data_IF_112921413419
#
_entry.id   IF_112921413419
#
_cell.length_a   1.000
_cell.length_b   1.000
_cell.length_c   1.000
_cell.angle_alpha   90.00
_cell.angle_beta   90.00
_cell.angle_gamma   90.00
#
_symmetry.space_group_name_H-M   'P 1'
#
loop_
_entity.id
_entity.type
_entity.pdbx_description
1 polymer ?
#
# COMPACT_ATOMS: atom_id res chain seq x y z
N UNK A 1 48.16 -30.48 -33.62
CA UNK A 1 49.85 -30.21 -33.67
C UNK A 1 50.26 -29.16 -32.21
N UNK A 2 51.00 -29.70 -31.08
CA UNK A 2 51.70 -28.94 -30.52
C UNK A 2 51.28 -27.65 -29.61
N UNK A 3 50.82 -28.14 -28.84
CA UNK A 3 51.63 -27.84 -27.30
C UNK A 3 51.70 -26.33 -27.11
N UNK A 4 51.29 -25.69 -25.71
CA UNK A 4 51.54 -24.92 -24.81
C UNK A 4 51.44 -24.92 -23.45
N UNK A 5 51.32 -25.58 -22.71
CA UNK A 5 52.65 -25.12 -21.87
C UNK A 5 52.20 -24.77 -20.14
N UNK A 6 51.71 -25.51 -19.57
CA UNK A 6 51.58 -25.30 -17.89
C UNK A 6 52.92 -24.40 -17.09
N UNK A 7 52.93 -23.39 -16.61
CA UNK A 7 53.70 -22.85 -15.89
C UNK A 7 52.88 -22.79 -13.92
N UNK A 8 53.28 -23.61 -13.23
CA UNK A 8 53.25 -23.06 -11.67
C UNK A 8 53.13 -22.20 -11.79
N UNK A 9 51.50 -21.77 -10.45
CA UNK A 9 51.28 -20.91 -9.83
C UNK A 9 51.74 -21.53 -8.31
N UNK A 10 52.71 -20.60 -8.01
CA UNK A 10 53.10 -20.74 -6.57
C UNK A 10 52.31 -20.40 -5.53
N UNK A 11 51.74 -21.23 -4.54
CA UNK A 11 50.88 -20.84 -3.09
C UNK A 11 51.49 -19.44 -2.44
N UNK A 12 50.78 -18.10 -2.13
CA UNK A 12 50.48 -17.56 -1.04
C UNK A 12 49.54 -17.74 -0.40
N UNK A 13 49.80 -18.39 1.01
CA UNK A 13 48.72 -17.86 2.00
C UNK A 13 49.22 -16.46 2.74
N UNK A 14 47.69 -16.06 2.35
CA UNK A 14 47.69 -14.94 3.12
C UNK A 14 46.50 -14.78 4.13
N UNK A 15 46.73 -14.56 5.39
CA UNK A 15 45.63 -14.79 6.69
C UNK A 15 44.50 -14.28 6.27
N UNK A 16 43.45 -15.41 6.84
CA UNK A 16 42.02 -14.34 7.03
C UNK A 16 42.16 -13.88 8.26
N UNK A 17 42.40 -12.37 8.05
CA UNK A 17 41.72 -11.47 9.44
C UNK A 17 40.43 -11.06 9.03
N UNK A 18 39.62 -11.91 10.31
CA UNK A 18 38.04 -12.03 10.67
C UNK A 18 37.84 -10.55 10.78
N UNK A 19 37.75 -9.53 10.29
CA UNK A 19 36.78 -8.36 11.17
C UNK A 19 35.69 -8.43 11.33
N UNK A 20 35.28 -8.92 12.67
CA UNK A 20 34.27 -9.04 13.56
C UNK A 20 33.84 -7.40 13.43
N UNK A 21 33.19 -7.01 12.42
CA UNK A 21 32.12 -5.81 13.05
C UNK A 21 31.40 -5.89 13.66
N UNK A 22 31.25 -5.87 14.89
CA UNK A 22 30.58 -5.82 16.36
C UNK A 22 29.71 -4.01 15.42
N UNK A 23 28.41 -4.67 15.04
CA UNK A 23 27.46 -3.43 14.87
C UNK A 23 26.95 -3.30 16.28
N UNK A 24 27.28 -2.44 17.00
CA UNK A 24 26.19 -1.82 18.35
C UNK A 24 25.39 -1.57 18.25
N UNK A 25 24.60 -2.92 18.43
CA UNK A 25 22.73 -2.84 18.44
C UNK A 25 22.63 -1.52 20.16
N UNK A 26 22.75 -0.24 19.35
CA UNK A 26 22.08 0.22 20.54
C UNK A 26 20.50 -0.10 20.90
N UNK A 27 20.50 -1.01 21.72
CA UNK A 27 19.10 -1.05 22.74
C UNK A 27 18.60 0.09 23.21
N UNK A 28 17.96 0.84 22.69
CA UNK A 28 17.49 2.14 23.44
C UNK A 28 16.25 1.66 24.06
N UNK A 29 16.07 1.62 25.76
CA UNK A 29 15.39 1.11 26.24
C UNK A 29 14.59 2.98 26.78
N UNK A 30 13.29 2.68 25.95
CA UNK A 30 12.32 3.24 25.81
C UNK A 30 11.55 3.64 27.41
N UNK A 31 12.28 3.66 28.41
CA UNK A 31 11.74 3.85 30.08
C UNK A 31 11.62 5.00 29.80
N UNK A 32 10.03 5.45 29.73
CA UNK A 32 9.95 6.82 30.25
C UNK A 32 8.50 7.56 29.86
N UNK A 33 7.28 7.61 30.75
CA UNK A 33 6.46 8.51 29.91
C UNK A 33 6.42 10.10 29.66
N UNK A 34 8.24 10.82 29.48
CA UNK A 34 8.16 12.21 29.42
C UNK A 34 9.14 11.62 27.80
N UNK A 35 9.83 10.75 27.09
CA UNK A 35 10.44 10.84 26.07
C UNK A 35 9.57 10.91 24.91
N UNK A 36 9.67 12.39 24.39
CA UNK A 36 9.11 12.59 23.18
C UNK A 36 9.62 11.86 22.04
N UNK A 37 10.87 11.35 22.01
CA UNK A 37 11.73 11.14 20.46
C UNK A 37 11.35 9.76 20.92
N UNK A 38 11.46 9.44 19.51
CA UNK A 38 11.07 7.68 18.99
C UNK A 38 12.40 7.51 17.96
N UNK A 39 12.94 6.32 18.23
CA UNK A 39 14.02 5.91 17.06
C UNK A 39 14.48 4.53 17.74
N UNK A 40 14.79 3.36 17.01
CA UNK A 40 15.48 2.65 16.96
C UNK A 40 14.43 1.18 17.42
N UNK A 41 14.75 -0.06 18.25
CA UNK A 41 14.14 -1.01 18.63
C UNK A 41 13.08 -1.03 19.42
N UNK A 42 11.77 -1.31 19.13
CA UNK A 42 10.99 -1.52 20.26
C UNK A 42 10.95 -2.65 20.90
N UNK A 43 11.56 -3.36 21.75
CA UNK A 43 11.44 -4.64 22.26
C UNK A 43 10.61 -5.06 23.49
N UNK A 44 9.68 -3.94 24.12
CA UNK A 44 8.76 -4.30 24.65
C UNK A 44 7.86 -2.82 24.61
N UNK A 45 6.59 -3.56 25.47
CA UNK A 45 5.63 -2.86 24.49
C UNK A 45 5.79 -0.82 24.67
N UNK A 46 5.49 -0.19 23.96
CA UNK A 46 5.72 1.50 23.66
C UNK A 46 4.04 2.36 23.65
N UNK A 47 3.94 3.00 24.62
CA UNK A 47 2.48 3.25 24.69
C UNK A 47 2.89 5.47 24.44
N UNK A 48 2.57 5.64 23.38
CA UNK A 48 2.47 7.35 22.98
C UNK A 48 0.95 8.04 23.48
N UNK A 49 1.23 8.63 23.85
CA UNK A 49 -0.02 9.45 25.28
C UNK A 49 -0.58 10.13 24.27
N UNK A 50 -2.39 10.43 25.02
CA UNK A 50 -2.92 10.91 24.03
C UNK A 50 -2.64 12.62 24.01
N UNK A 51 -3.01 13.30 22.85
CA UNK A 51 -2.79 14.73 23.02
C UNK A 51 -1.43 15.16 22.86
N UNK A 52 -0.25 14.17 23.22
CA UNK A 52 0.65 14.94 22.84
C UNK A 52 1.81 14.32 21.23
N UNK A 53 2.82 15.58 20.85
CA UNK A 53 3.20 15.31 19.78
C UNK A 53 4.45 14.42 20.17
N UNK A 54 5.06 13.99 19.15
CA UNK A 54 6.23 13.04 19.29
C UNK A 54 7.24 13.28 18.04
N UNK A 55 8.74 13.11 18.48
CA UNK A 55 9.47 13.58 17.30
C UNK A 55 10.02 12.15 16.85
N UNK A 56 9.64 11.42 15.14
CA UNK A 56 10.45 10.11 14.89
C UNK A 56 11.66 11.33 14.19
N UNK A 57 12.79 10.42 14.97
CA UNK A 57 14.69 10.75 14.58
C UNK A 57 15.13 9.71 13.66
N UNK A 58 14.39 8.96 13.61
CA UNK A 58 14.98 7.59 12.51
C UNK A 58 13.92 6.42 12.62
N UNK A 59 14.54 5.13 12.00
CA UNK A 59 13.86 4.08 12.31
C UNK A 59 12.99 3.58 12.99
N UNK A 60 11.73 3.64 13.79
CA UNK A 60 10.85 3.23 14.73
C UNK A 60 10.60 1.51 14.28
N UNK A 61 11.61 0.25 14.67
CA UNK A 61 11.28 -0.77 13.90
C UNK A 61 10.55 -1.58 15.72
N UNK A 62 9.53 -2.08 15.53
CA UNK A 62 8.68 -3.11 16.30
C UNK A 62 8.81 -4.40 16.60
N UNK A 63 10.15 -5.32 17.34
CA UNK A 63 10.24 -6.16 17.41
C UNK A 63 9.27 -7.27 17.84
N UNK A 64 8.81 -8.47 17.62
CA UNK A 64 8.06 -9.34 18.49
C UNK A 64 8.73 -9.40 19.98
N UNK A 65 8.11 -9.75 20.98
CA UNK A 65 6.64 -9.84 20.99
C UNK A 65 5.95 -8.11 21.43
N UNK A 66 6.68 -7.33 21.05
CA UNK A 66 6.08 -6.05 21.53
C UNK A 66 5.24 -5.38 20.93
N UNK A 67 3.99 -4.52 21.22
CA UNK A 67 3.27 -3.59 20.59
C UNK A 67 3.92 -2.15 20.89
N UNK A 68 3.81 -1.29 19.96
CA UNK A 68 3.84 0.02 19.74
C UNK A 68 1.81 0.39 19.87
N UNK A 69 1.64 0.90 20.55
CA UNK A 69 -0.02 1.71 21.25
C UNK A 69 0.35 3.12 20.79
N UNK A 70 -0.22 4.05 20.14
CA UNK A 70 -0.56 5.19 19.78
C UNK A 70 -1.81 5.50 20.02
N UNK A 71 -2.58 6.31 21.56
CA UNK A 71 -3.43 6.67 21.40
C UNK A 71 -4.25 8.00 20.70
N UNK A 72 -5.67 7.90 20.36
CA UNK A 72 -6.12 8.91 19.74
C UNK A 72 -5.62 10.37 19.98
N UNK A 73 -5.96 11.01 19.09
CA UNK A 73 -4.96 13.33 19.34
C UNK A 73 -3.71 12.35 18.92
N UNK A 74 -3.00 11.53 19.46
CA UNK A 74 -1.11 11.61 19.22
C UNK A 74 -1.06 12.28 17.48
N UNK A 75 0.16 13.38 18.03
CA UNK A 75 0.89 13.52 16.71
C UNK A 75 2.22 13.17 16.65
N UNK A 76 2.44 12.06 15.48
CA UNK A 76 4.17 11.69 15.22
C UNK A 76 4.36 12.60 13.94
N UNK A 77 5.67 13.45 14.22
CA UNK A 77 6.15 14.33 13.48
C UNK A 77 7.94 13.70 12.76
N UNK A 78 8.19 13.19 11.84
CA UNK A 78 9.40 12.71 11.13
C UNK A 78 10.43 13.85 11.02
N UNK A 79 11.25 13.68 11.67
CA UNK A 79 12.35 15.24 11.80
C UNK A 79 12.78 15.28 10.65
N UNK A 80 13.67 16.61 9.95
CA UNK A 80 14.31 16.80 8.86
C UNK A 80 15.85 16.99 9.09
N UNK A 81 15.97 15.55 9.25
CA UNK A 81 17.52 15.13 10.54
C UNK A 81 18.36 14.77 9.74
N UNK A 82 18.34 14.53 8.22
CA UNK A 82 18.95 13.51 7.36
C UNK A 82 19.12 11.87 7.44
N UNK A 83 18.10 11.58 8.27
CA UNK A 83 18.14 10.02 8.86
C UNK A 83 16.74 9.82 8.01
N UNK A 84 16.79 8.34 7.59
CA UNK A 84 15.27 7.92 6.74
C UNK A 84 14.63 7.47 8.07
N UNK A 85 13.60 8.10 8.36
CA UNK A 85 12.44 8.06 9.11
C UNK A 85 11.29 6.94 8.81
N UNK A 86 10.64 6.51 9.63
CA UNK A 86 9.83 5.70 8.93
C UNK A 86 9.68 4.50 10.20
N UNK A 87 8.60 4.19 10.45
CA UNK A 87 7.54 3.19 11.09
C UNK A 87 7.97 1.84 11.16
N UNK A 88 7.92 0.35 11.07
CA UNK A 88 8.18 -0.33 10.70
C UNK A 88 7.56 -1.28 11.83
N UNK A 89 6.70 -2.65 11.63
CA UNK A 89 6.00 -3.74 12.64
C UNK A 89 6.71 -5.09 12.22
N UNK A 90 7.25 -5.33 12.57
CA UNK A 90 7.69 -6.89 11.75
C UNK A 90 6.76 -7.91 12.52
N UNK A 91 7.08 -9.43 11.62
CA UNK A 91 6.41 -10.16 12.03
C UNK A 91 6.12 -10.94 13.71
N UNK A 92 4.98 -10.86 13.64
CA UNK A 92 4.95 -10.98 15.46
C UNK A 92 4.65 -9.95 16.92
N UNK A 93 5.17 -8.48 16.14
CA UNK A 93 4.75 -7.66 16.70
C UNK A 93 3.50 -6.58 16.34
N UNK A 94 3.06 -5.81 17.69
CA UNK A 94 2.10 -4.98 17.01
C UNK A 94 1.64 -3.95 16.95
N UNK A 95 0.87 -3.15 16.17
CA UNK A 95 0.57 -1.66 16.26
C UNK A 95 -1.03 -1.67 17.16
N UNK A 96 -1.13 -0.77 17.82
CA UNK A 96 -2.35 -0.45 18.20
C UNK A 96 -2.33 1.09 18.02
N UNK A 97 -3.10 1.64 16.52
CA UNK A 97 -3.33 2.46 16.67
C UNK A 97 -4.29 3.38 16.60
N UNK A 98 -5.89 3.70 17.28
CA UNK A 98 -6.44 3.60 17.73
C UNK A 98 -7.05 5.30 17.82
N UNK A 99 -7.23 6.07 16.78
CA UNK A 99 -7.84 7.34 16.99
C UNK A 99 -9.38 7.43 16.96
N UNK A 100 -9.90 8.64 16.79
CA UNK A 100 -11.09 8.88 16.83
C UNK A 100 -11.53 10.08 15.69
N UNK A 101 -12.51 9.94 15.18
CA UNK A 101 -13.19 11.20 14.53
C UNK A 101 -12.43 12.70 14.45
N UNK A 102 -12.98 12.71 15.70
CA UNK A 102 -12.38 14.13 16.46
C UNK A 102 -11.11 14.32 16.68
N UNK A 103 -10.42 13.35 17.02
CA UNK A 103 -9.33 13.33 17.78
C UNK A 103 -8.43 11.94 16.80
N UNK A 104 -8.19 12.25 15.35
CA UNK A 104 -7.60 11.29 14.62
C UNK A 104 -6.18 11.26 15.06
N UNK A 105 -5.40 10.19 14.72
CA UNK A 105 -3.80 10.40 15.18
C UNK A 105 -3.30 10.76 13.77
N UNK A 106 -2.15 11.53 13.61
CA UNK A 106 -1.55 12.43 12.52
C UNK A 106 -0.38 11.66 12.61
N UNK A 107 0.62 10.80 11.67
CA UNK A 107 1.42 10.46 11.29
C UNK A 107 2.11 11.58 10.00
N UNK A 108 2.71 12.40 10.38
CA UNK A 108 3.27 13.55 8.94
C UNK A 108 4.65 14.30 9.60
N UNK A 109 5.40 14.62 8.80
CA UNK A 109 6.48 15.06 8.43
C UNK A 109 7.00 16.51 8.90
N UNK A 110 7.97 17.07 9.77
CA UNK A 110 8.40 18.36 9.69
C UNK A 110 8.77 19.49 8.07
N UNK A 111 9.07 18.39 7.18
CA UNK A 111 9.31 19.07 5.76
C UNK A 111 7.88 18.47 5.25
N UNK A 112 6.93 19.62 5.30
CA UNK A 112 5.67 18.96 4.59
C UNK A 112 5.21 19.19 2.83
N UNK A 113 6.51 18.38 2.52
CA UNK A 113 6.64 17.73 0.71
C UNK A 113 6.77 16.27 0.65
N UNK A 114 6.06 15.95 -0.11
CA UNK A 114 6.20 14.19 -0.59
C UNK A 114 7.45 14.14 -0.97
N UNK A 115 7.65 12.60 -0.08
CA UNK A 115 9.22 12.03 0.35
C UNK A 115 9.49 12.39 1.51
N UNK A 116 8.98 13.28 2.26
CA UNK A 116 9.52 13.87 3.15
C UNK A 116 9.96 12.49 4.16
N UNK A 117 9.68 11.39 4.58
CA UNK A 117 9.46 10.33 5.55
C UNK A 117 8.62 8.89 4.66
N UNK A 118 9.44 7.92 5.13
CA UNK A 118 9.11 6.79 4.59
C UNK A 118 8.11 6.20 4.84
N UNK A 119 6.95 6.08 5.75
CA UNK A 119 5.56 6.03 5.92
C UNK A 119 5.31 4.80 6.89
N UNK A 120 4.71 4.16 6.70
CA UNK A 120 4.00 3.06 7.62
C UNK A 120 4.31 1.73 7.24
N UNK A 121 4.80 0.85 7.93
CA UNK A 121 5.15 -0.77 6.98
C UNK A 121 5.05 -1.38 8.20
N UNK A 122 3.63 -2.64 7.89
CA UNK A 122 3.77 -3.92 8.53
C UNK A 122 3.80 -5.08 7.72
N UNK A 123 4.57 -5.65 8.68
CA UNK A 123 5.01 -6.98 7.94
C UNK A 123 4.13 -8.16 9.25
N UNK A 124 3.75 -9.10 8.10
CA UNK A 124 2.47 -9.90 8.70
C UNK A 124 2.97 -11.58 8.28
N UNK A 125 2.20 -12.27 8.56
CA UNK A 125 2.23 -14.01 8.32
C UNK A 125 1.85 -14.70 7.26
N UNK A 126 0.61 -14.40 7.03
CA UNK A 126 0.10 -14.46 6.00
C UNK A 126 1.12 -14.35 4.43
N UNK A 127 0.12 -15.70 3.53
CA UNK A 127 0.88 -15.83 2.36
C UNK A 127 1.44 -14.43 1.62
N UNK A 128 2.46 -15.02 0.43
CA UNK A 128 3.33 -13.87 -0.53
C UNK A 128 3.78 -14.94 -1.71
N UNK A 129 3.07 -14.62 -2.52
CA UNK A 129 3.72 -15.39 -3.53
C UNK A 129 4.95 -15.22 -4.33
N UNK A 130 5.46 -14.00 -3.62
CA UNK A 130 7.37 -13.75 -4.29
C UNK A 130 8.18 -14.87 -4.10
N UNK A 131 8.00 -16.23 -3.49
CA UNK A 131 8.59 -16.76 -2.34
C UNK A 131 8.58 -16.94 -1.20
N UNK A 132 10.15 -17.40 -0.72
CA UNK A 132 10.29 -17.61 1.05
C UNK A 132 11.48 -17.02 1.31
N UNK A 133 11.57 -16.07 2.39
CA UNK A 133 12.32 -15.61 3.22
C UNK A 133 12.06 -14.11 2.23
N UNK A 134 11.35 -13.75 2.25
CA UNK A 134 11.17 -12.21 1.98
C UNK A 134 11.59 -11.45 2.43
N UNK A 135 11.76 -9.73 2.33
CA UNK A 135 12.19 -9.10 3.25
C UNK A 135 11.42 -8.06 2.55
N UNK A 136 10.98 -6.89 3.53
CA UNK A 136 10.63 -5.64 2.99
C UNK A 136 11.87 -5.04 2.75
N UNK A 137 11.07 -3.57 1.39
CA UNK A 137 11.91 -2.63 1.06
C UNK A 137 12.73 -2.24 1.73
N UNK A 138 11.88 -1.82 3.30
CA UNK A 138 12.47 -0.84 3.74
C UNK A 138 12.89 -1.58 5.44
N UNK A 139 14.25 -1.81 5.93
CA UNK A 139 14.44 -2.16 6.87
C UNK A 139 14.62 -3.64 7.10
N UNK A 140 14.44 -4.58 5.94
CA UNK A 140 15.03 -5.64 5.56
C UNK A 140 13.99 -6.18 6.91
N UNK A 141 12.94 -6.34 6.97
CA UNK A 141 12.00 -7.07 7.95
C UNK A 141 11.40 -8.19 7.01
N UNK A 142 11.71 -9.59 7.72
CA UNK A 142 10.63 -10.82 7.44
C UNK A 142 9.56 -10.43 6.93
N UNK A 143 8.70 -10.86 5.97
CA UNK A 143 7.32 -11.32 6.05
C UNK A 143 6.96 -11.92 5.07
N UNK A 144 5.65 -12.79 5.16
CA UNK A 144 5.04 -14.07 4.38
C UNK A 144 4.68 -15.00 4.97
N UNK A 145 4.29 -16.25 4.70
CA UNK A 145 3.94 -17.05 5.36
C UNK A 145 2.94 -17.95 4.93
N UNK A 146 1.86 -18.98 5.95
CA UNK A 146 1.24 -19.30 5.28
C UNK A 146 -0.20 -19.49 6.65
N UNK A 147 -0.10 -17.99 7.49
CA UNK A 147 -0.67 -17.76 8.34
C UNK A 147 -1.66 -16.66 8.16
N UNK A 148 -2.83 -16.67 7.78
CA UNK A 148 -3.54 -16.05 7.18
C UNK A 148 -4.39 -15.38 8.20
N UNK A 149 -4.43 -15.94 9.15
CA UNK A 149 -5.35 -14.96 10.58
C UNK A 149 -4.06 -14.37 11.07
N UNK A 150 -3.27 -14.26 10.67
CA UNK A 150 -2.42 -13.40 11.59
C UNK A 150 -3.21 -12.26 11.77
N UNK A 151 -2.46 -11.76 12.96
CA UNK A 151 -2.89 -10.25 13.70
C UNK A 151 -1.75 -9.76 14.19
N UNK A 152 -1.65 -8.56 12.99
CA UNK A 152 -0.47 -7.13 13.33
C UNK A 152 -1.06 -6.42 14.22
N UNK A 153 -2.54 -5.90 14.32
CA UNK A 153 -2.85 -5.29 15.27
C UNK A 153 -4.38 -4.61 14.70
N UNK A 154 -4.34 -3.56 15.44
CA UNK A 154 -5.60 -2.73 15.10
C UNK A 154 -4.73 -0.67 14.11
N UNK A 155 -5.32 -0.17 13.11
CA UNK A 155 -5.14 1.49 12.88
C UNK A 155 -6.47 1.66 12.79
N UNK A 156 -7.02 2.49 13.61
CA UNK A 156 -8.06 3.75 13.31
C UNK A 156 -7.99 5.08 13.56
N UNK A 157 -8.97 5.76 12.29
CA UNK A 157 -8.71 7.12 12.13
C UNK A 157 -7.34 7.59 12.38
N UNK A 158 -6.35 7.12 10.99
CA UNK A 158 -4.85 7.29 11.17
C UNK A 158 -4.65 7.71 9.91
N UNK A 159 -3.74 9.29 9.71
CA UNK A 159 -3.58 10.18 8.57
C UNK A 159 -2.30 9.93 8.28
N UNK A 160 -1.56 9.35 7.35
CA UNK A 160 0.06 9.47 7.20
C UNK A 160 0.10 10.73 6.20
N UNK A 161 0.74 11.40 5.97
CA UNK A 161 1.07 12.59 5.35
C UNK A 161 2.53 12.90 4.98
N UNK A 162 2.69 13.37 3.49
CA UNK A 162 3.94 13.67 2.90
C UNK A 162 5.08 12.14 2.76
N UNK A 163 4.22 10.82 2.99
CA UNK A 163 5.65 9.35 3.29
C UNK A 163 6.22 9.77 1.22
N UNK A 164 6.63 8.73 1.33
CA UNK A 164 7.39 8.37 -0.30
C UNK A 164 8.49 8.43 -0.15
N UNK A 165 9.43 8.29 0.60
CA UNK A 165 11.13 8.47 1.28
C UNK A 165 11.65 7.90 -0.11
N UNK A 166 12.49 8.26 -1.09
CA UNK A 166 13.30 7.66 -2.31
C UNK A 166 14.49 6.63 -1.40
N UNK A 167 14.67 5.94 -1.50
CA UNK A 167 15.09 4.70 -1.05
C UNK A 167 16.33 4.45 -1.74
N UNK A 168 16.88 3.79 -3.01
CA UNK A 168 17.69 4.40 -4.42
C UNK A 168 17.16 5.04 -5.34
N UNK A 169 17.61 4.61 -6.31
CA UNK A 169 17.55 4.86 -7.47
C UNK A 169 15.72 4.26 -8.50
N UNK A 170 15.38 2.70 -7.42
CA UNK A 170 14.49 2.36 -8.48
C UNK A 170 13.54 1.72 -7.10
N UNK A 171 13.71 2.09 -5.63
CA UNK A 171 12.79 2.17 -4.66
C UNK A 171 12.58 2.92 -4.00
N UNK A 172 11.30 3.15 -3.64
CA UNK A 172 10.93 4.35 -2.88
C UNK A 172 9.99 3.57 -1.89
N UNK A 173 9.60 4.41 -0.68
CA UNK A 173 8.80 4.12 0.34
C UNK A 173 7.18 4.60 0.10
N UNK A 174 6.07 3.69 0.35
CA UNK A 174 4.73 4.22 0.43
C UNK A 174 4.22 4.75 1.46
N UNK A 175 2.63 5.31 1.35
CA UNK A 175 2.08 5.45 2.81
C UNK A 175 1.84 4.94 3.64
N UNK A 176 1.69 3.56 3.13
CA UNK A 176 1.05 2.24 4.19
C UNK A 176 1.60 1.04 3.58
N UNK A 177 2.76 0.41 3.64
CA UNK A 177 2.76 -0.31 3.15
C UNK A 177 2.95 -2.05 3.75
N UNK A 178 2.05 -2.82 2.98
CA UNK A 178 1.44 -4.02 4.05
C UNK A 178 2.05 -5.04 3.45
N UNK A 179 2.83 -5.70 4.06
CA UNK A 179 3.44 -6.99 3.96
C UNK A 179 3.42 -7.90 3.95
N UNK A 180 2.43 -9.23 3.37
CA UNK A 180 1.84 -10.50 3.79
C UNK A 180 1.40 -10.32 5.12
N UNK A 181 0.31 -9.19 5.34
CA UNK A 181 -0.17 -9.27 6.21
C UNK A 181 -1.92 -9.67 6.52
N UNK A 182 -2.05 -10.46 7.87
CA UNK A 182 -3.61 -11.65 7.67
C UNK A 182 -4.69 -10.80 7.73
N UNK A 183 -5.64 -11.65 7.83
CA UNK A 183 -6.70 -11.08 8.03
C UNK A 183 -7.38 -10.89 9.45
N UNK A 184 -6.32 -11.38 10.00
CA UNK A 184 -6.80 -11.37 12.16
C UNK A 184 -6.70 -9.65 12.19
N UNK A 185 -5.78 -9.15 11.00
CA UNK A 185 -5.36 -7.53 11.48
C UNK A 185 -7.04 -6.70 10.74
N UNK A 186 -6.90 -5.63 11.70
CA UNK A 186 -8.28 -4.44 11.49
C UNK A 186 -7.44 -3.25 10.84
N UNK A 187 -7.56 -2.59 9.80
CA UNK A 187 -7.44 -1.38 8.98
C UNK A 187 -8.46 -0.73 8.67
N UNK A 188 -8.90 0.37 9.61
CA UNK A 188 -10.43 0.89 8.99
C UNK A 188 -10.43 2.61 9.36
N UNK A 189 -10.78 3.28 8.33
CA UNK A 189 -10.53 5.00 8.38
C UNK A 189 -8.88 5.65 8.51
N UNK A 190 -8.54 5.06 7.14
CA UNK A 190 -7.01 5.30 6.98
C UNK A 190 -7.26 6.43 6.01
N UNK A 191 -6.42 7.43 6.04
CA UNK A 191 -5.98 8.03 4.62
C UNK A 191 -4.58 8.48 4.78
N UNK A 192 -4.18 8.21 3.49
CA UNK A 192 -2.76 8.39 3.26
C UNK A 192 -3.10 9.82 2.10
N UNK A 193 -2.15 10.66 2.24
CA UNK A 193 -1.80 12.02 1.34
C UNK A 193 -0.84 12.83 1.79
N UNK A 194 -0.84 13.76 -0.12
CA UNK A 194 0.72 13.88 -0.68
C UNK A 194 1.77 13.47 -0.60
N UNK A 195 1.48 11.90 -0.85
CA UNK A 195 2.89 10.86 -0.72
C UNK A 195 3.35 11.01 -1.96
N UNK A 196 5.14 11.10 -2.03
CA UNK A 196 5.85 10.91 -3.31
C UNK A 196 5.58 9.76 -3.97
N UNK A 197 5.09 8.41 -3.87
CA UNK A 197 5.36 6.98 -3.88
C UNK A 197 3.48 6.91 -3.72
N UNK A 198 3.51 5.32 -3.83
CA UNK A 198 2.02 4.52 -3.21
C UNK A 198 1.13 5.31 -1.97
N UNK A 199 0.00 5.54 -2.42
CA UNK A 199 -1.19 5.29 -1.00
C UNK A 199 -1.06 4.53 -0.14
N UNK A 200 -1.27 3.05 -0.84
CA UNK A 200 -1.30 2.02 0.47
C UNK A 200 -1.19 0.82 -0.73
N UNK A 201 0.07 -0.02 -0.20
CA UNK A 201 0.20 -1.07 -1.25
C UNK A 201 0.42 -2.18 -0.40
N UNK A 202 -0.09 -3.31 -1.23
CA UNK A 202 -0.37 -4.54 -0.62
C UNK A 202 1.10 -5.34 -1.26
N UNK A 203 1.63 -6.12 -0.72
CA UNK A 203 2.31 -7.23 -0.85
C UNK A 203 2.07 -8.62 -0.37
N UNK A 204 1.55 -9.34 -0.90
CA UNK A 204 0.38 -10.43 -1.01
C UNK A 204 -0.40 -10.30 0.58
N UNK A 205 -0.82 -11.40 0.93
CA UNK A 205 -1.24 -11.43 2.27
C UNK A 205 -2.91 -11.43 2.00
N UNK A 206 -4.00 -11.78 3.48
CA UNK A 206 -5.00 -11.90 3.11
C UNK A 206 -6.46 -10.42 4.16
N UNK A 207 -5.15 -9.57 4.32
CA UNK A 207 -5.76 -8.23 5.10
C UNK A 207 -7.20 -7.74 4.85
N UNK A 208 -8.05 -6.90 5.73
CA UNK A 208 -9.18 -6.49 4.97
C UNK A 208 -9.03 -5.18 5.46
N UNK A 209 -9.41 -4.06 4.17
CA UNK A 209 -9.40 -2.88 4.56
C UNK A 209 -10.73 -2.40 4.30
N UNK A 210 -11.22 -1.36 5.24
CA UNK A 210 -12.19 -0.44 5.45
C UNK A 210 -12.48 1.23 5.68
N UNK A 211 -13.21 2.06 4.58
CA UNK A 211 -12.92 3.35 4.72
C UNK A 211 -11.68 4.30 4.93
N UNK A 212 -10.85 3.84 3.45
CA UNK A 212 -9.53 4.08 3.16
C UNK A 212 -9.60 5.64 2.36
N UNK A 213 -8.58 6.50 2.57
CA UNK A 213 -8.92 7.05 1.20
C UNK A 213 -7.52 7.31 0.98
N UNK A 214 -7.13 7.73 -0.23
CA UNK A 214 -5.94 8.01 -0.61
C UNK A 214 -5.87 9.65 -1.79
N UNK A 215 -5.23 10.83 -1.31
CA UNK A 215 -5.13 12.02 -1.94
C UNK A 215 -3.97 12.30 -2.20
N UNK A 216 -3.70 12.46 -3.59
CA UNK A 216 -2.59 12.95 -4.21
C UNK A 216 -1.35 12.38 -3.86
N UNK A 217 -1.11 11.35 -3.62
CA UNK A 217 0.19 10.13 -3.59
C UNK A 217 0.57 10.07 -5.37
N UNK A 218 1.86 10.65 -5.51
CA UNK A 218 1.90 10.82 -7.01
C UNK A 218 2.52 9.53 -7.62
N UNK A 219 2.55 8.33 -7.16
CA UNK A 219 2.82 7.36 -7.67
C UNK A 219 0.78 6.95 -7.98
N UNK A 220 0.82 5.52 -7.29
CA UNK A 220 -0.31 4.65 -7.61
C UNK A 220 -0.81 4.91 -6.39
N UNK A 221 -2.58 5.49 -6.14
CA UNK A 221 -3.23 5.49 -5.06
C UNK A 221 -3.46 4.15 -3.90
N UNK A 222 -3.92 3.35 -4.71
CA UNK A 222 -3.70 2.07 -4.00
C UNK A 222 -2.67 0.86 -5.34
N UNK A 223 -1.92 -0.08 -5.12
CA UNK A 223 -1.25 -0.90 -5.44
C UNK A 223 -1.12 -2.24 -4.94
N UNK A 224 -1.52 -2.94 -5.63
CA UNK A 224 -1.19 -4.25 -5.18
C UNK A 224 -0.36 -5.54 -6.13
N UNK A 225 0.40 -6.17 -5.16
CA UNK A 225 1.30 -7.72 -6.04
C UNK A 225 0.91 -8.12 -4.82
N UNK A 226 1.76 -9.60 -5.39
CA UNK A 226 2.35 -10.99 -4.53
C UNK A 226 1.25 -11.60 -4.21
N UNK A 227 0.13 -11.53 -4.99
CA UNK A 227 -0.99 -12.53 -4.49
C UNK A 227 -2.07 -12.16 -3.67
N UNK A 228 -2.09 -10.97 -3.44
CA UNK A 228 -2.97 -9.88 -2.01
C UNK A 228 -4.60 -10.73 -2.48
N UNK A 229 -5.19 -11.44 -1.51
CA UNK A 229 -6.72 -11.56 -1.76
C UNK A 229 -7.92 -11.50 -0.79
N UNK A 230 -7.74 -10.29 0.06
CA UNK A 230 -8.42 -9.95 1.01
C UNK A 230 -9.42 -8.93 0.38
N UNK A 231 -10.14 -8.24 1.52
CA UNK A 231 -11.51 -7.61 0.80
C UNK A 231 -10.95 -5.66 1.13
N UNK A 232 -11.98 -5.28 0.61
CA UNK A 232 -11.81 -3.74 0.64
C UNK A 232 -13.18 -3.06 0.85
N UNK A 233 -13.71 -2.04 1.28
CA UNK A 233 -15.04 -1.52 1.46
C UNK A 233 -14.93 -0.10 1.83
N UNK A 234 -15.48 0.62 1.18
CA UNK A 234 -15.54 2.26 1.10
C UNK A 234 -14.33 2.59 0.99
N UNK A 235 -13.46 2.63 -0.44
CA UNK A 235 -12.34 2.98 -0.96
C UNK A 235 -12.55 4.39 -1.84
N UNK A 236 -11.20 5.19 -1.51
CA UNK A 236 -11.42 6.61 -1.84
C UNK A 236 -10.20 6.73 -2.38
N UNK A 237 -10.04 7.15 -3.78
CA UNK A 237 -8.79 7.71 -4.66
C UNK A 237 -9.32 9.11 -5.10
N UNK A 238 -8.62 10.10 -5.01
CA UNK A 238 -8.40 11.63 -5.39
C UNK A 238 -7.40 11.99 -6.05
N UNK A 239 -7.09 12.06 -7.39
CA UNK A 239 -5.70 12.60 -7.96
C UNK A 239 -5.85 14.08 -8.24
N UNK A 240 -4.87 14.76 -8.01
CA UNK A 240 -5.20 16.51 -8.61
C UNK A 240 -4.02 17.08 -9.02
N UNK A 241 -2.88 16.08 -8.45
CA UNK A 241 -1.49 16.76 -9.72
C UNK A 241 -1.31 15.81 -10.48
N UNK A 242 -0.97 16.70 -11.50
CA UNK A 242 -0.54 16.13 -12.94
C UNK A 242 0.58 14.91 -13.11
N UNK A 243 1.30 14.36 -12.13
CA UNK A 243 2.50 13.00 -11.61
C UNK A 243 1.86 12.08 -11.43
N UNK A 244 0.51 12.48 -10.41
CA UNK A 244 -0.03 11.19 -10.20
C UNK A 244 -0.31 10.01 -11.10
N UNK A 245 0.05 8.87 -10.92
CA UNK A 245 -0.15 7.88 -11.58
C UNK A 245 -1.27 6.95 -11.62
N UNK A 246 -1.73 5.68 -11.60
CA UNK A 246 -2.82 4.83 -11.17
C UNK A 246 -3.82 5.20 -10.07
N UNK A 247 -5.29 5.11 -10.45
CA UNK A 247 -5.80 5.29 -9.21
C UNK A 247 -5.56 3.58 -8.24
N UNK A 248 -5.35 2.95 -8.96
CA UNK A 248 -5.42 1.53 -9.06
C UNK A 248 -4.70 0.94 -10.10
N UNK A 249 -3.24 0.29 -9.80
CA UNK A 249 -2.48 -0.63 -9.97
C UNK A 249 -2.71 -1.74 -9.77
N UNK A 250 -2.27 -2.93 -10.40
CA UNK A 250 -3.01 -4.55 -9.85
C UNK A 250 -2.23 -5.55 -10.30
N UNK A 251 -1.44 -6.25 -9.97
CA UNK A 251 -0.47 -7.16 -10.26
C UNK A 251 -0.69 -8.79 -9.32
N UNK A 252 -0.86 -9.61 -9.98
CA UNK A 252 -0.48 -11.00 -9.52
C UNK A 252 0.89 -11.27 -8.75
N UNK A 253 1.87 -10.68 -9.77
CA UNK A 253 3.30 -10.91 -9.53
C UNK A 253 3.66 -10.66 -10.62
N UNK A 254 4.50 -9.75 -11.04
CA UNK A 254 5.31 -9.01 -12.32
C UNK A 254 6.49 -9.96 -12.66
N UNK A 255 7.02 -11.38 -11.83
CA UNK A 255 8.14 -11.65 -12.76
C UNK A 255 7.30 -13.22 -12.42
N UNK A 256 6.09 -13.49 -11.83
CA UNK A 256 5.71 -15.02 -12.19
C UNK A 256 4.13 -14.89 -12.25
N UNK A 257 3.41 -14.25 -13.55
CA UNK A 257 1.86 -13.57 -13.59
C UNK A 257 1.16 -14.60 -13.27
N UNK A 258 1.71 -16.24 -13.06
CA UNK A 258 0.76 -17.27 -12.95
C UNK A 258 1.17 -17.75 -11.48
N UNK A 259 1.82 -17.44 -10.59
CA UNK A 259 2.20 -17.69 -9.51
C UNK A 259 1.11 -17.59 -8.28
N UNK A 260 1.36 -18.44 -7.68
CA UNK A 260 -0.04 -18.94 -6.88
C UNK A 260 0.31 -18.63 -5.32
N UNK A 261 -0.59 -18.48 -4.22
CA UNK A 261 -1.85 -17.91 -4.73
C UNK A 261 -1.63 -16.72 -5.91
N UNK A 262 -3.04 -16.92 -6.63
CA UNK A 262 -3.45 -15.81 -7.23
C UNK A 262 -3.94 -14.07 -7.09
N UNK A 263 -3.20 -13.16 -6.68
CA UNK A 263 -4.49 -12.27 -6.28
C UNK A 263 -5.53 -11.69 -6.89
N UNK A 264 -6.28 -11.72 -5.36
CA UNK A 264 -7.62 -11.89 -6.40
C UNK A 264 -8.71 -11.23 -5.36
N UNK A 265 -9.01 -10.14 -4.85
CA UNK A 265 -9.08 -8.98 -3.85
C UNK A 265 -10.83 -9.06 -4.37
N UNK A 266 -11.69 -8.57 -3.15
CA UNK A 266 -13.04 -8.26 -3.30
C UNK A 266 -13.25 -6.64 -3.25
N UNK A 267 -13.40 -6.27 -4.04
CA UNK A 267 -13.64 -4.50 -3.49
C UNK A 267 -15.64 -3.95 -3.74
N UNK A 268 -15.63 -3.39 -2.68
CA UNK A 268 -17.14 -3.07 -3.17
C UNK A 268 -16.48 -1.61 -2.53
N UNK A 269 -18.40 -0.71 -3.03
CA UNK A 269 -18.03 0.94 -2.43
C UNK A 269 -16.81 1.27 -3.13
N UNK A 270 -16.48 2.04 -3.97
CA UNK A 270 -15.19 2.58 -4.40
C UNK A 270 -15.50 3.49 -5.22
N UNK A 271 -14.99 4.63 -4.80
CA UNK A 271 -14.96 5.87 -5.60
C UNK A 271 -13.55 6.80 -5.88
N UNK A 272 -13.18 6.60 -7.52
CA UNK A 272 -11.98 7.02 -7.71
C UNK A 272 -12.00 8.20 -8.67
N UNK A 273 -11.06 9.01 -8.25
CA UNK A 273 -11.23 10.35 -9.34
C UNK A 273 -10.15 11.00 -9.67
N UNK A 274 -9.79 10.82 -10.77
CA UNK A 274 -8.45 11.18 -11.56
C UNK A 274 -8.43 12.34 -11.62
N UNK A 275 -7.07 12.97 -12.02
CA UNK A 275 -6.34 14.42 -12.41
C UNK A 275 -7.06 14.58 -13.44
N UNK A 276 -7.22 14.30 -14.59
CA UNK A 276 -7.84 15.28 -15.59
C UNK A 276 -6.50 14.89 -17.07
N UNK A 277 -5.22 14.80 -16.37
CA UNK A 277 -3.98 14.56 -16.97
C UNK A 277 -3.94 13.79 -18.22
N UNK A 278 -3.48 14.32 -19.31
CA UNK A 278 -2.81 13.60 -20.83
C UNK A 278 -2.01 12.56 -20.53
N UNK A 279 -1.18 12.65 -19.27
CA UNK A 279 0.34 12.06 -18.99
C UNK A 279 -0.98 11.30 -17.89
N UNK A 280 0.02 9.53 -17.85
CA UNK A 280 -0.69 8.61 -16.78
C UNK A 280 -2.00 8.63 -16.73
N UNK A 281 -2.12 7.57 -17.91
CA UNK A 281 -3.84 7.38 -18.10
C UNK A 281 -4.99 6.78 -17.40
N UNK A 282 -4.41 6.13 -16.63
CA UNK A 282 -4.62 5.10 -16.14
C UNK A 282 -6.00 5.53 -14.72
N UNK A 283 -6.89 4.84 -15.03
CA UNK A 283 -7.80 4.65 -13.42
C UNK A 283 -7.22 3.25 -12.70
N UNK A 284 -8.46 1.74 -13.16
CA UNK A 284 -7.92 1.12 -12.97
C UNK A 284 -7.21 -0.04 -13.86
N UNK A 285 -6.15 -0.57 -13.57
CA UNK A 285 -4.78 -1.01 -14.17
C UNK A 285 -4.39 -2.61 -13.86
N UNK A 286 -5.14 -3.38 -14.39
CA UNK A 286 -5.07 -4.89 -14.63
C UNK A 286 -4.12 -5.44 -15.25
N UNK A 287 -3.03 -5.88 -14.47
CA UNK A 287 -2.04 -6.23 -14.87
C UNK A 287 -1.54 -7.58 -14.60
N UNK A 288 -0.15 -8.35 -15.03
CA UNK A 288 0.41 -9.50 -14.77
C UNK A 288 -0.37 -10.31 -13.81
N UNK A 289 -1.35 -10.74 -14.38
CA UNK A 289 -2.21 -12.07 -13.81
C UNK A 289 -3.02 -11.96 -12.76
N UNK A 290 -3.45 -10.74 -12.34
CA UNK A 290 -4.26 -10.24 -11.14
C UNK A 290 -5.62 -11.05 -11.16
N UNK A 291 -6.60 -11.30 -10.50
CA UNK A 291 -8.10 -11.90 -10.62
C UNK A 291 -8.45 -10.25 -9.80
N UNK A 292 -9.60 -9.37 -10.01
CA UNK A 292 -10.02 -8.71 -9.01
C UNK A 292 -11.76 -9.21 -9.20
N UNK A 293 -12.52 -8.86 -8.13
CA UNK A 293 -13.95 -8.70 -8.14
C UNK A 293 -14.23 -7.13 -7.45
N UNK A 294 -14.87 -6.40 -8.53
CA UNK A 294 -15.19 -4.79 -8.26
C UNK A 294 -16.57 -5.17 -7.94
N UNK A 295 -17.56 -3.88 -7.50
CA UNK A 295 -18.81 -3.80 -6.92
C UNK A 295 -19.24 -2.29 -6.59
N UNK A 296 -20.26 -2.08 -7.17
CA UNK A 296 -20.45 -0.76 -6.30
C UNK A 296 -19.57 0.76 -6.85
N UNK A 297 -18.95 0.28 -7.79
CA UNK A 297 -17.30 1.49 -8.18
C UNK A 297 -17.72 2.33 -9.29
N UNK A 298 -17.22 3.92 -8.47
CA UNK A 298 -16.97 4.96 -9.45
C UNK A 298 -15.37 5.07 -9.98
N UNK A 299 -15.48 5.21 -11.24
CA UNK A 299 -14.15 5.30 -11.77
C UNK A 299 -14.10 6.77 -13.06
N UNK A 300 -13.34 7.96 -12.82
CA UNK A 300 -13.55 8.89 -13.80
C UNK A 300 -12.13 9.64 -13.88
N UNK A 301 -12.29 10.87 -14.52
CA UNK A 301 -11.06 11.85 -14.02
C UNK A 301 -9.19 11.01 -14.86
N UNK A 302 -9.61 9.91 -15.47
CA UNK A 302 -8.58 9.30 -15.78
C UNK A 302 -8.89 8.85 -17.59
N UNK A 303 -7.96 9.31 -18.52
CA UNK A 303 -8.58 8.94 -20.36
C UNK A 303 -8.79 7.39 -20.25
N UNK A 304 -7.97 6.61 -19.44
CA UNK A 304 -7.89 5.37 -19.33
C UNK A 304 -8.96 4.37 -17.88
N UNK A 305 -9.98 4.73 -18.05
CA UNK A 305 -10.65 4.81 -16.82
C UNK A 305 -10.48 2.74 -16.16
N UNK A 306 -10.56 2.18 -17.23
CA UNK A 306 -10.17 0.70 -16.87
C UNK A 306 -9.25 0.05 -17.90
N UNK A 307 -8.16 -0.62 -17.27
CA UNK A 307 -7.29 -1.41 -18.45
C UNK A 307 -6.84 -2.41 -18.05
N UNK A 308 -7.17 -3.62 -18.52
CA UNK A 308 -7.11 -5.14 -19.00
C UNK A 308 -5.51 -5.40 -19.45
N UNK A 309 -4.55 -6.01 -18.98
CA UNK A 309 -3.65 -5.49 -19.85
C UNK A 309 -3.21 -7.34 -20.34
N UNK A 310 -2.93 -8.21 -19.09
CA UNK A 310 -2.77 -9.58 -19.56
C UNK A 310 -3.36 -10.50 -19.61
N UNK A 311 -2.78 -11.77 -20.59
CA UNK A 311 -4.19 -12.62 -20.93
C UNK A 311 -4.38 -13.58 -19.82
N UNK A 312 -3.99 -13.51 -18.67
CA UNK A 312 -4.32 -14.26 -17.62
C UNK A 312 -5.59 -13.64 -16.91
N UNK A 313 -5.23 -12.65 -16.71
CA UNK A 313 -6.22 -11.47 -15.76
C UNK A 313 -7.87 -11.14 -17.25
N UNK A 314 -6.98 -11.10 -18.13
CA UNK A 314 -8.40 -11.04 -19.08
C UNK A 314 -9.55 -12.17 -19.11
N UNK A 315 -8.78 -13.50 -18.93
CA UNK A 315 -9.48 -14.42 -19.29
C UNK A 315 -10.58 -15.02 -18.03
N UNK A 316 -9.71 -14.46 -16.98
CA UNK A 316 -10.45 -14.15 -15.73
C UNK A 316 -11.55 -13.60 -15.53
N UNK A 317 -12.24 -13.04 -16.14
CA UNK A 317 -13.01 -12.41 -16.54
C UNK A 317 -14.44 -13.03 -17.59
N UNK A 318 -13.62 -13.32 -18.75
CA UNK A 318 -14.51 -13.94 -19.69
C UNK A 318 -14.85 -15.37 -18.73
N UNK A 319 -14.34 -16.23 -18.05
CA UNK A 319 -14.66 -17.37 -17.15
C UNK A 319 -15.50 -16.73 -16.27
N UNK A 320 -15.44 -16.02 -15.65
CA UNK A 320 -16.41 -15.25 -14.37
C UNK A 320 -15.71 -15.36 -13.23
N UNK A 321 -14.52 -15.98 -13.17
CA UNK A 321 -13.76 -15.86 -11.94
C UNK A 321 -13.57 -14.24 -11.15
N UNK A 322 -12.96 -13.30 -11.47
CA UNK A 322 -13.36 -11.96 -11.91
C UNK A 322 -14.14 -11.39 -12.45
N UNK A 323 -14.56 -10.04 -11.83
CA UNK A 323 -16.50 -9.60 -11.75
C UNK A 323 -15.97 -8.23 -11.45
N UNK A 324 -16.88 -7.14 -12.43
CA UNK A 324 -17.61 -6.12 -12.61
C UNK A 324 -18.94 -6.59 -12.21
N UNK A 325 -19.49 -5.63 -11.70
CA UNK A 325 -20.87 -5.73 -10.98
C UNK A 325 -21.31 -4.15 -10.60
N UNK A 326 -22.47 -3.36 -11.09
CA UNK A 326 -22.31 -2.02 -10.74
C UNK A 326 -21.24 -1.04 -10.91
N UNK A 327 -20.30 -1.25 -11.41
CA UNK A 327 -19.31 -0.61 -12.00
C UNK A 327 -19.84 0.90 -13.29
N UNK A 328 -19.43 1.86 -12.87
CA UNK A 328 -19.88 2.94 -13.62
C UNK A 328 -18.59 3.88 -13.70
N UNK A 329 -18.39 4.26 -15.08
CA UNK A 329 -17.01 4.64 -15.66
C UNK A 329 -17.10 5.74 -16.66
N UNK A 330 -16.28 6.76 -16.27
CA UNK A 330 -16.43 7.67 -17.19
C UNK A 330 -16.23 7.70 -18.68
N UNK A 331 -15.33 6.93 -19.27
CA UNK A 331 -14.73 6.23 -20.49
C UNK A 331 -15.49 5.61 -20.65
N UNK A 332 -14.51 4.65 -21.84
CA UNK A 332 -14.56 2.88 -21.88
C UNK A 332 -13.84 2.38 -20.92
N UNK A 333 -14.04 0.64 -21.56
CA UNK A 333 -13.27 -0.06 -21.01
C UNK A 333 -12.31 -0.53 -21.79
N UNK A 334 -10.49 -0.48 -21.68
CA UNK A 334 -9.56 -0.42 -22.93
C UNK A 334 -8.78 -1.78 -21.84
N UNK A 335 -8.56 -2.68 -23.36
CA UNK A 335 -7.72 -3.92 -23.06
C UNK A 335 -6.75 -3.78 -23.89
N UNK A 336 -5.39 -4.30 -23.56
CA UNK A 336 -4.18 -4.28 -24.38
C UNK A 336 -4.32 -4.80 -25.76
N UNK A 337 -3.62 -4.26 -26.75
CA UNK A 337 -3.80 -4.56 -28.12
C UNK A 337 -3.73 -6.36 -28.12
N UNK A 338 -3.21 -6.79 -27.80
CA UNK A 338 -2.64 -8.45 -27.83
C UNK A 338 -4.02 -9.37 -27.54
N UNK A 339 -4.66 -8.52 -26.51
CA UNK A 339 -5.73 -9.24 -25.70
C UNK A 339 -7.37 -8.82 -25.88
N UNK A 340 -7.53 -7.80 -26.52
CA UNK A 340 -8.31 -6.69 -26.73
C UNK A 340 -10.11 -7.39 -27.27
N UNK A 341 -9.64 -8.38 -28.20
CA UNK A 341 -10.99 -9.19 -28.47
C UNK A 341 -11.50 -10.09 -27.99
N UNK A 342 -10.72 -10.46 -26.31
CA UNK A 342 -11.16 -11.51 -25.28
C UNK A 342 -11.91 -10.93 -24.58
N UNK A 343 -11.86 -9.56 -23.72
CA UNK A 343 -12.93 -9.00 -23.27
C UNK A 343 -13.12 -7.62 -23.44
N UNK A 344 -14.53 -7.46 -23.89
CA UNK A 344 -15.25 -6.55 -24.86
C UNK A 344 -15.93 -5.59 -24.09
N UNK A 345 -16.36 -4.23 -24.46
CA UNK A 345 -17.00 -3.38 -23.87
C UNK A 345 -18.24 -3.56 -23.52
N UNK A 346 -19.10 -4.81 -24.48
CA UNK A 346 -20.36 -5.26 -25.33
C UNK A 346 -20.28 -6.18 -23.99
N UNK A 347 -19.26 -7.16 -23.18
CA UNK A 347 -19.10 -7.77 -22.71
C UNK A 347 -19.33 -7.49 -21.01
N UNK A 348 -18.87 -6.24 -20.60
CA UNK A 348 -18.53 -5.32 -19.64
C UNK A 348 -19.88 -4.68 -19.20
N UNK A 349 -20.82 -3.95 -20.65
CA UNK A 349 -22.03 -3.47 -19.79
C UNK A 349 -23.36 -4.59 -20.33
N UNK A 350 -23.32 -5.52 -20.71
CA UNK A 350 -23.90 -6.81 -20.86
C UNK A 350 -24.50 -7.32 -18.92
N UNK A 351 -23.17 -7.08 -18.65
CA UNK A 351 -23.60 -7.30 -16.65
C UNK A 351 -24.06 -5.99 -16.13
N UNK A 352 -24.59 -4.93 -16.70
CA UNK A 352 -25.31 -3.59 -16.12
C UNK A 352 -24.40 -2.61 -15.71
N UNK A 353 -22.94 -3.04 -16.09
CA UNK A 353 -22.05 -1.52 -15.61
C UNK A 353 -22.26 -0.43 -17.23
N UNK A 354 -21.84 0.38 -16.76
CA UNK A 354 -21.60 1.92 -17.36
C UNK A 354 -20.86 2.31 -17.75
N UNK A 355 -20.47 2.44 -19.21
CA UNK A 355 -19.81 3.48 -19.82
C UNK A 355 -20.17 4.90 -20.28
N UNK A 356 -18.95 5.34 -20.42
CA UNK A 356 -19.61 6.50 -20.99
C UNK A 356 -20.43 7.65 -19.75
N UNK A 357 -20.10 7.54 -18.91
CA UNK A 357 -21.13 8.28 -17.53
C UNK A 357 -20.45 9.93 -17.16
N UNK A 358 -20.90 10.55 -17.48
CA UNK A 358 -21.02 12.13 -16.40
C UNK A 358 -21.21 12.22 -15.30
N UNK A 359 -19.86 11.37 -14.51
CA UNK A 359 -20.05 11.45 -12.91
C UNK A 359 -19.50 13.01 -12.29
N UNK A 360 -20.91 13.53 -11.33
CA UNK A 360 -20.69 14.44 -10.86
C UNK A 360 -20.60 14.39 -9.51
N UNK A 361 -19.90 15.00 -8.66
CA UNK A 361 -19.52 14.97 -7.09
C UNK A 361 -20.02 16.62 -6.79
N UNK A 362 -20.74 16.19 -5.29
CA UNK A 362 -21.17 17.22 -4.63
C UNK A 362 -19.71 17.93 -4.04
N UNK A 363 -18.65 17.29 -3.65
CA UNK A 363 -16.99 17.89 -3.36
C UNK A 363 -16.25 16.88 -3.79
N UNK A 364 -15.14 17.21 -4.77
CA UNK A 364 -13.93 15.94 -4.47
C UNK A 364 -14.82 14.89 -5.45
N UNK A 365 -15.23 13.74 -4.13
CA UNK A 365 -15.40 12.46 -4.54
C UNK A 365 -16.82 11.99 -3.79
N UNK A 366 -17.33 13.39 -3.30
CA UNK A 366 -18.62 12.90 -2.53
C UNK A 366 -19.82 12.83 -3.29
N UNK A 367 -20.17 11.67 -2.97
CA UNK A 367 -21.51 11.21 -4.20
C UNK A 367 -21.92 10.03 -4.92
N UNK A 368 -22.79 9.35 -4.56
CA UNK A 368 -22.96 7.97 -5.14
C UNK A 368 -23.49 8.22 -6.40
N UNK A 369 -23.76 6.89 -7.45
CA UNK A 369 -24.73 6.97 -8.33
C UNK A 369 -25.05 5.66 -8.62
N UNK A 370 -26.25 5.37 -8.60
CA UNK A 370 -27.41 4.39 -8.60
C UNK A 370 -26.58 3.04 -7.42
N UNK A 371 -26.38 3.74 -6.22
CA UNK A 371 -25.42 2.74 -5.53
C UNK A 371 -24.41 2.68 -5.41
N UNK A 372 -23.76 2.90 -6.48
CA UNK A 372 -22.37 2.96 -6.59
C UNK A 372 -21.61 3.60 -6.18
N UNK A 373 -20.47 3.97 -5.36
CA UNK A 373 -19.99 5.00 -5.03
C UNK A 373 -19.58 4.63 -3.34
N UNK A 374 -18.42 5.18 -2.97
CA UNK A 374 -18.20 4.99 -1.39
C UNK A 374 -18.39 6.19 -0.12
N UNK A 375 -18.87 6.76 -0.88
CA UNK A 375 -19.28 8.32 -0.25
C UNK A 375 -20.42 8.76 -0.44
N UNK A 376 -21.44 8.62 0.42
CA UNK A 376 -23.06 9.28 0.18
C UNK A 376 -23.17 10.66 0.55
N UNK A 377 -23.66 11.64 -0.52
CA UNK A 377 -23.79 12.52 0.20
C UNK A 377 -24.79 13.15 1.15
N UNK A 378 -25.13 12.06 1.73
CA UNK A 378 -26.14 12.30 3.04
C UNK A 378 -25.18 11.90 4.37
N UNK A 379 -24.32 10.98 3.86
CA UNK A 379 -23.64 10.21 4.78
C UNK A 379 -22.33 10.33 5.02
N UNK A 380 -21.48 11.76 4.82
CA UNK A 380 -20.19 11.77 4.51
C UNK A 380 -19.25 11.06 5.39
N UNK A 381 -18.59 9.44 5.81
CA UNK A 381 -18.19 9.24 6.60
C UNK A 381 -16.43 9.80 6.69
N UNK A 382 -16.13 10.35 5.56
CA UNK A 382 -14.88 11.46 5.42
C UNK A 382 -14.75 12.51 6.04
N UNK A 383 -16.06 13.57 6.60
CA UNK A 383 -15.86 14.67 6.59
C UNK A 383 -15.48 14.48 8.22
N UNK A 384 -14.09 15.81 8.37
CA UNK A 384 -14.11 15.73 9.69
C UNK A 384 -12.87 15.24 10.53
N UNK A 385 -12.61 14.20 9.48
CA UNK A 385 -11.01 13.83 10.23
C UNK A 385 -10.18 13.45 8.71
N UNK A 386 -10.32 13.34 7.79
CA UNK A 386 -9.89 13.49 6.61
C UNK A 386 -9.29 15.29 6.30
N UNK A 387 -8.09 15.40 5.45
CA UNK A 387 -8.10 16.60 4.64
C UNK A 387 -7.76 16.65 3.37
#
# INVERSE_FOLDING_TARGET
MKRFSLKSVAAVFAGIVTLAACQKNEENNHGGSDNLELKGYVTSDLTLESGKTYRLLGSLQVKAPATLTINKGVTVIAEDNGEINYILIEQGAKINAVGTKDEPIVLTAERKEAGAWGGVHICGKAHSNAGAGNTSEIGNALYGGDVEDDNSGVMKYVRIEYSGYALDSEHEANGLSLYGVGNGTSLSYIQCINGSDDGIEFFGGSVNIDHCVVVDCTDDSFDWTEGWNGKGEYLVAYQSLEECDCLFECDNNGKAIDATPIANPTLDHVTLVGNKGTEHERGIRLRAGTYANFSNTLVCGKPNPITLETEPTVKSFVEGTSKFSNVIISGTIKSDDTVSSVYTEEMFTSKGNKVNQNLVFSSRFVGTVNGAGAVDANNDWTAGWTK
#
